data_IF_142566855742
#
_entry.id   IF_142566855742
#
_cell.length_a   1.000
_cell.length_b   1.000
_cell.length_c   1.000
_cell.angle_alpha   90.00
_cell.angle_beta   90.00
_cell.angle_gamma   90.00
#
_symmetry.space_group_name_H-M   'P 1'
#
loop_
_entity.id
_entity.type
_entity.pdbx_description
1 polymer ?
#
# COMPACT_ATOMS: atom_id res chain seq x y z
N UNK A 1 -15.79 -14.26 -30.17
CA UNK A 1 -14.62 -13.96 -29.73
C UNK A 1 -14.83 -13.90 -28.62
N UNK A 2 -14.72 -15.10 -27.47
CA UNK A 2 -15.16 -15.49 -26.09
C UNK A 2 -13.47 -14.58 -25.55
N UNK A 3 -13.74 -13.17 -25.26
CA UNK A 3 -12.40 -12.47 -24.42
C UNK A 3 -12.12 -13.48 -23.23
N UNK A 4 -10.81 -14.14 -23.03
CA UNK A 4 -10.13 -15.13 -22.02
C UNK A 4 -10.03 -13.96 -21.07
N UNK A 5 -10.50 -13.64 -20.05
CA UNK A 5 -10.58 -13.29 -19.17
C UNK A 5 -8.98 -13.82 -18.49
N UNK A 6 -8.06 -12.75 -18.23
CA UNK A 6 -7.06 -12.61 -17.33
C UNK A 6 -7.46 -12.22 -15.73
N UNK A 7 -6.45 -13.50 -14.86
CA UNK A 7 -7.35 -13.12 -13.99
C UNK A 7 -5.17 -13.10 -13.17
N UNK A 8 -5.36 -12.04 -12.03
CA UNK A 8 -3.92 -11.82 -11.13
C UNK A 8 -3.60 -12.65 -10.71
N UNK A 9 -2.19 -12.92 -10.91
CA UNK A 9 -1.49 -14.02 -10.14
C UNK A 9 -1.49 -14.05 -8.44
N UNK A 10 -1.77 -13.20 -7.84
CA UNK A 10 -2.34 -12.33 -6.93
C UNK A 10 -3.12 -11.41 -6.47
N UNK A 11 -3.70 -11.60 -5.41
CA UNK A 11 -4.54 -10.77 -4.51
C UNK A 11 -4.28 -10.15 -3.35
N UNK A 12 -4.39 -9.19 -2.82
CA UNK A 12 -3.93 -8.88 -2.01
C UNK A 12 -5.04 -7.90 -1.32
N UNK A 13 -5.75 -7.99 -0.08
CA UNK A 13 -6.89 -7.66 0.42
C UNK A 13 -6.23 -6.65 1.90
N UNK A 14 -6.20 -5.33 1.31
CA UNK A 14 -5.96 -4.17 2.52
C UNK A 14 -4.68 -3.38 1.82
N UNK A 15 -4.64 -2.58 1.66
CA UNK A 15 -3.24 -1.23 1.14
C UNK A 15 -2.70 -0.71 2.13
N UNK A 16 -2.80 -1.34 2.96
CA UNK A 16 -1.81 -0.92 4.66
C UNK A 16 -0.30 -1.05 3.99
N UNK A 17 0.90 -0.76 4.81
CA UNK A 17 2.07 -1.53 5.12
C UNK A 17 2.77 -3.08 4.77
N UNK A 18 1.93 -3.29 5.21
CA UNK A 18 2.06 -4.90 5.31
C UNK A 18 1.72 -5.69 3.74
N UNK A 19 0.39 -5.18 3.34
CA UNK A 19 -0.04 -5.67 1.88
C UNK A 19 0.93 -4.99 0.86
N UNK A 20 0.88 -3.42 0.98
CA UNK A 20 1.75 -3.31 0.10
C UNK A 20 2.86 -3.65 -0.60
N UNK A 21 3.97 -3.91 0.51
CA UNK A 21 5.34 -4.42 0.65
C UNK A 21 5.11 -5.62 -0.06
N UNK A 22 3.92 -6.90 0.22
CA UNK A 22 3.65 -7.96 -0.46
C UNK A 22 4.09 -7.95 -2.18
N UNK A 23 3.19 -7.02 -2.11
CA UNK A 23 2.66 -6.85 -3.44
C UNK A 23 3.85 -6.19 -4.00
N UNK A 24 4.30 -4.98 -3.86
CA UNK A 24 5.82 -4.30 -4.35
C UNK A 24 6.87 -5.58 -4.34
N UNK A 25 6.79 -6.14 -3.24
CA UNK A 25 7.83 -7.87 -3.68
C UNK A 25 7.73 -8.47 -4.65
N UNK A 26 6.00 -9.04 -5.03
CA UNK A 26 5.59 -10.13 -5.52
C UNK A 26 6.10 -9.63 -7.16
N UNK A 27 5.29 -7.99 -7.30
CA UNK A 27 5.83 -7.16 -8.47
C UNK A 27 7.62 -7.97 -9.40
N UNK A 28 8.22 -7.24 -8.03
CA UNK A 28 9.73 -7.17 -8.49
C UNK A 28 10.63 -8.32 -8.66
N UNK A 29 10.57 -9.21 -7.77
CA UNK A 29 10.65 -10.35 -7.62
C UNK A 29 10.59 -11.48 -8.45
N UNK A 30 9.22 -11.44 -8.79
CA UNK A 30 8.41 -12.43 -9.29
C UNK A 30 7.90 -12.29 -10.51
N UNK A 31 7.66 -10.94 -10.76
CA UNK A 31 6.86 -10.35 -12.28
C UNK A 31 5.69 -10.41 -11.99
N UNK A 32 4.59 -10.73 -11.07
CA UNK A 32 3.53 -11.11 -10.62
C UNK A 32 2.39 -10.66 -11.02
N UNK A 33 1.85 -10.57 -11.91
CA UNK A 33 0.38 -9.68 -11.58
C UNK A 33 -0.05 -9.41 -10.50
N UNK A 34 -0.17 -8.20 -9.55
CA UNK A 34 -1.21 -8.03 -8.33
C UNK A 34 -2.00 -7.24 -8.91
N UNK A 35 -3.59 -7.66 -7.62
CA UNK A 35 -4.47 -6.71 -7.64
C UNK A 35 -4.46 -6.21 -5.77
N UNK A 36 -4.81 -5.13 -6.36
CA UNK A 36 -4.59 -5.01 -4.57
C UNK A 36 -6.04 -4.31 -4.26
N UNK A 37 -7.04 -4.86 -3.52
CA UNK A 37 -7.88 -4.61 -3.21
C UNK A 37 -8.55 -3.74 -1.49
N UNK A 38 -8.56 -2.36 -1.22
CA UNK A 38 -9.26 -1.95 0.11
C UNK A 38 -10.67 -1.86 -0.12
N UNK A 39 -11.39 -1.47 1.49
CA UNK A 39 -12.44 -1.40 1.23
C UNK A 39 -12.03 0.51 1.76
N UNK A 40 -10.83 0.81 1.44
CA UNK A 40 -10.90 2.20 1.93
C UNK A 40 -10.64 3.25 0.84
N UNK A 41 -11.33 4.72 0.60
CA UNK A 41 -11.07 5.32 -0.64
C UNK A 41 -9.51 5.93 -0.46
N UNK A 42 -8.68 5.21 -0.03
CA UNK A 42 -7.48 6.01 0.04
C UNK A 42 -6.35 4.21 0.45
N UNK A 43 -4.68 4.50 0.16
CA UNK A 43 -3.78 3.29 0.02
C UNK A 43 -3.33 3.85 1.02
N UNK A 44 -2.65 2.98 1.94
CA UNK A 44 -1.82 3.27 3.14
C UNK A 44 -2.16 2.63 4.98
N UNK A 45 -3.31 2.10 4.67
CA UNK A 45 -4.02 1.96 5.94
C UNK A 45 -4.48 3.10 6.81
N UNK A 46 -3.85 2.86 8.09
CA UNK A 46 -4.06 3.70 9.01
C UNK A 46 -2.87 4.48 9.12
N UNK A 47 -1.70 4.46 8.33
CA UNK A 47 -0.50 5.61 8.37
C UNK A 47 -0.66 6.68 7.39
N UNK A 48 -1.96 6.31 6.87
CA UNK A 48 -2.63 7.56 4.80
C UNK A 48 -2.28 8.75 6.13
N UNK A 49 -1.83 9.85 5.50
CA UNK A 49 -2.38 11.44 5.98
C UNK A 49 -2.91 11.97 4.69
N UNK A 50 -3.56 13.27 4.68
CA UNK A 50 -3.39 14.16 3.84
C UNK A 50 -3.57 15.85 3.97
N UNK A 51 -3.58 16.53 2.72
CA UNK A 51 -3.31 17.33 3.00
C UNK A 51 -4.54 18.30 3.43
N UNK A 52 -4.46 19.12 4.59
CA UNK A 52 -5.70 19.57 5.19
C UNK A 52 -5.80 21.11 4.32
N UNK A 53 -7.03 21.09 3.35
CA UNK A 53 -7.32 22.41 2.52
C UNK A 53 -7.46 23.63 2.92
N UNK A 54 -7.54 23.78 4.42
CA UNK A 54 -7.87 25.42 5.00
C UNK A 54 -6.71 25.77 5.62
N UNK A 55 -5.52 24.54 6.11
CA UNK A 55 -4.60 24.87 6.74
C UNK A 55 -3.14 24.70 5.63
N UNK A 56 -3.28 24.04 5.08
CA UNK A 56 -2.27 23.53 4.30
C UNK A 56 -1.22 22.46 5.20
N UNK A 57 -1.91 22.04 6.65
CA UNK A 57 -0.81 21.31 6.73
C UNK A 57 -0.90 19.70 6.81
N UNK A 58 -0.24 18.86 6.48
CA UNK A 58 -0.14 17.26 6.74
C UNK A 58 -0.51 16.84 8.05
N UNK A 59 -2.17 16.36 7.62
CA UNK A 59 -2.98 15.65 9.15
C UNK A 59 -2.88 13.85 8.30
N UNK A 60 -2.49 13.15 9.49
CA UNK A 60 -2.80 11.49 10.04
C UNK A 60 -4.43 11.47 10.43
N UNK A 61 -5.18 10.75 9.55
CA UNK A 61 -6.38 10.67 9.75
C UNK A 61 -6.63 9.45 10.84
N UNK A 62 -6.10 9.01 10.99
CA UNK A 62 -5.84 7.54 11.84
C UNK A 62 -4.66 7.80 13.03
N UNK A 63 -4.70 8.91 13.45
CA UNK A 63 -3.49 9.19 14.50
C UNK A 63 -2.26 9.09 13.78
N UNK A 64 -1.55 10.18 14.61
CA UNK A 64 0.28 10.00 14.08
C UNK A 64 0.97 8.91 14.11
N UNK A 65 1.49 8.52 12.82
CA UNK A 65 2.55 7.81 12.81
C UNK A 65 3.57 8.18 12.52
N UNK A 66 4.96 7.82 13.88
CA UNK A 66 6.05 8.52 13.20
C UNK A 66 7.25 6.84 13.06
N UNK A 67 7.69 7.32 12.01
CA UNK A 67 8.71 6.15 11.37
C UNK A 67 9.78 6.06 12.46
N UNK A 68 10.21 4.91 13.38
CA UNK A 68 11.13 4.35 13.89
C UNK A 68 11.60 2.81 13.46
N UNK A 69 13.10 2.59 13.26
CA UNK A 69 13.68 0.88 12.85
C UNK A 69 14.78 1.04 13.72
N UNK A 70 15.44 0.08 14.27
CA UNK A 70 16.94 -0.61 13.97
C UNK A 70 17.06 -0.98 12.88
N UNK A 71 16.56 -1.65 12.49
CA UNK A 71 16.11 -2.82 11.25
C UNK A 71 16.53 -2.20 9.74
N UNK A 72 18.02 -2.59 9.99
CA UNK A 72 18.56 -1.45 8.44
C UNK A 72 18.35 -2.29 7.36
N UNK A 73 17.46 -3.65 7.17
CA UNK A 73 17.17 -3.93 6.15
C UNK A 73 15.95 -3.09 5.59
N UNK A 74 15.23 -2.74 6.96
CA UNK A 74 13.76 -2.10 6.70
C UNK A 74 13.95 -0.64 6.40
N UNK A 75 14.90 0.18 6.37
CA UNK A 75 15.53 1.10 6.35
C UNK A 75 15.97 1.31 5.11
N UNK A 76 16.51 0.37 4.70
CA UNK A 76 17.18 0.51 3.09
C UNK A 76 16.47 -0.16 2.22
N UNK A 77 15.04 -0.56 2.82
CA UNK A 77 14.09 -0.55 1.67
C UNK A 77 13.46 0.47 1.38
#
# INVERSE_FOLDING_TARGET
>A
MTESVEYPDLVVVGAGLFGLTVAQQAVERLGARVEIIDVRDHIGGNAYSYMDEETGAEIHKYGAHLFHTSNRRVWDY
#
